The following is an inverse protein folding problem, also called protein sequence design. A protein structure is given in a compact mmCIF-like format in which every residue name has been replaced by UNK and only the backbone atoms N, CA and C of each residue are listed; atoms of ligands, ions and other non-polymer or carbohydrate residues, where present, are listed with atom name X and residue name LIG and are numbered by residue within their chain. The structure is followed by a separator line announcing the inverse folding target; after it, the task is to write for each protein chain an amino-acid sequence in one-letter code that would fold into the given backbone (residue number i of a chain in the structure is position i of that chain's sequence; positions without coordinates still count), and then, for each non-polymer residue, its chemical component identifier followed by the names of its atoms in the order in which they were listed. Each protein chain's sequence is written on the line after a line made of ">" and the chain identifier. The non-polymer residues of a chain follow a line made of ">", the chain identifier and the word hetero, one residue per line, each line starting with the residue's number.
data_IF_985625362355
#
_entry.id   IF_985625362355
#
_cell.length_a   1.000
_cell.length_b   1.000
_cell.length_c   1.000
_cell.angle_alpha   90.00
_cell.angle_beta   90.00
_cell.angle_gamma   90.00
#
_symmetry.space_group_name_H-M   'P 1'
#
loop_
_entity.id
_entity.type
_entity.pdbx_description
1 polymer ?
#
# COMPACT_ATOMS: atom_id res chain seq x y z
N UNK A 1 15.05 7.42 -17.56
CA UNK A 1 15.83 6.58 -17.26
C UNK A 1 16.34 5.16 -17.65
N UNK A 2 15.52 5.06 -18.65
CA UNK A 2 15.70 3.88 -19.93
C UNK A 2 17.06 4.41 -20.58
N UNK A 3 17.28 5.47 -20.66
CA UNK A 3 18.42 6.23 -21.59
C UNK A 3 20.06 5.47 -21.17
N UNK A 4 20.45 5.85 -22.46
CA UNK A 4 21.83 5.62 -21.91
C UNK A 4 22.45 6.15 -21.51
N UNK A 5 22.82 7.37 -21.49
CA UNK A 5 22.81 8.37 -20.41
C UNK A 5 22.89 8.59 -18.90
N UNK A 6 21.48 8.02 -18.53
CA UNK A 6 21.01 7.55 -17.42
C UNK A 6 22.18 6.07 -16.48
N UNK A 7 22.04 5.52 -17.78
CA UNK A 7 22.96 4.20 -17.49
C UNK A 7 24.31 4.31 -16.84
N UNK A 8 24.53 5.60 -18.15
CA UNK A 8 26.78 6.01 -18.02
C UNK A 8 26.30 6.61 -16.65
N UNK A 9 26.13 7.41 -16.42
CA UNK A 9 25.39 8.75 -15.01
C UNK A 9 25.26 7.23 -14.08
N UNK A 10 24.84 6.77 -13.96
CA UNK A 10 24.87 5.40 -13.03
C UNK A 10 26.00 4.76 -13.00
N UNK A 11 26.44 3.98 -13.86
CA UNK A 11 28.00 3.38 -14.05
C UNK A 11 29.31 3.84 -13.36
N UNK A 12 29.27 5.56 -13.93
CA UNK A 12 30.17 6.32 -13.51
C UNK A 12 30.28 6.43 -11.71
N UNK A 13 28.97 6.33 -11.20
CA UNK A 13 28.61 6.36 -9.74
C UNK A 13 29.25 5.48 -9.03
N UNK A 14 28.89 4.49 -9.32
CA UNK A 14 29.05 2.96 -8.95
C UNK A 14 30.67 2.82 -9.19
N UNK A 15 31.50 3.08 -10.11
CA UNK A 15 32.83 3.11 -9.88
C UNK A 15 33.55 3.99 -9.09
N UNK A 16 32.88 5.10 -8.69
CA UNK A 16 33.52 6.53 -7.51
C UNK A 16 33.64 5.57 -6.51
N UNK A 17 32.03 5.60 -6.21
CA UNK A 17 31.98 4.68 -4.82
C UNK A 17 33.04 3.24 -4.84
N UNK A 18 33.04 2.52 -5.68
CA UNK A 18 33.86 0.96 -5.31
C UNK A 18 35.06 1.70 -4.83
N UNK A 19 36.17 2.91 -5.65
CA UNK A 19 37.08 2.99 -5.36
C UNK A 19 37.16 3.88 -4.13
N UNK A 20 36.13 4.43 -3.74
CA UNK A 20 36.41 4.94 -2.22
C UNK A 20 36.47 3.74 -1.19
N UNK A 21 35.76 3.14 -1.98
CA UNK A 21 35.78 1.53 -0.75
C UNK A 21 36.45 0.48 -0.69
N UNK A 22 37.54 1.02 -1.56
CA UNK A 22 38.70 -0.08 -1.66
C UNK A 22 38.18 -1.93 -2.55
N UNK A 23 37.15 -1.69 -3.10
CA UNK A 23 36.27 -2.65 -3.85
C UNK A 23 36.51 -3.04 -4.61
N UNK A 24 37.01 -3.90 -5.56
CA UNK A 24 37.49 -4.09 -7.17
C UNK A 24 36.42 -3.69 -7.88
N UNK A 25 37.24 -3.88 -8.98
CA UNK A 25 35.65 -2.98 -10.70
C UNK A 25 35.08 -4.40 -10.74
N UNK A 26 34.30 -3.84 -10.92
CA UNK A 26 33.16 -4.79 -11.97
C UNK A 26 33.22 -5.80 -12.78
N UNK A 27 33.25 -7.24 -12.53
CA UNK A 27 34.17 -8.25 -13.68
C UNK A 27 33.05 -9.16 -14.09
N UNK A 28 33.20 -9.63 -15.79
CA UNK A 28 32.25 -10.68 -15.98
C UNK A 28 31.93 -12.05 -15.25
N UNK A 29 30.78 -12.36 -15.17
CA UNK A 29 30.53 -13.35 -14.01
C UNK A 29 31.36 -15.07 -14.90
N UNK A 30 31.87 -16.02 -14.19
CA UNK A 30 32.52 -17.12 -14.70
C UNK A 30 31.62 -17.31 -15.93
N UNK A 31 31.58 -18.14 -16.76
CA UNK A 31 30.83 -18.60 -17.53
C UNK A 31 30.86 -20.00 -16.93
N UNK A 32 29.38 -20.74 -17.05
CA UNK A 32 29.40 -21.56 -16.83
C UNK A 32 28.67 -22.75 -17.51
N UNK A 33 29.28 -24.22 -18.33
CA UNK A 33 28.58 -24.84 -19.40
C UNK A 33 27.23 -25.05 -18.51
N UNK A 34 26.49 -25.14 -19.69
CA UNK A 34 25.37 -25.87 -19.44
C UNK A 34 25.43 -27.85 -19.39
N UNK A 35 25.03 -28.08 -18.02
CA UNK A 35 24.95 -29.40 -18.61
C UNK A 35 24.45 -30.30 -20.06
N UNK A 36 24.67 -30.81 -20.32
CA UNK A 36 24.34 -31.29 -21.83
C UNK A 36 23.57 -31.98 -21.96
N UNK A 37 22.05 -32.37 -20.96
CA UNK A 37 20.85 -32.98 -21.10
C UNK A 37 20.24 -31.89 -20.81
N UNK A 38 19.94 -30.62 -20.67
CA UNK A 38 19.32 -29.37 -20.54
C UNK A 38 19.78 -28.40 -21.81
N UNK A 39 20.85 -29.19 -22.89
CA UNK A 39 21.00 -28.00 -24.14
C UNK A 39 19.98 -28.38 -25.24
N UNK A 40 18.52 -27.66 -25.38
CA UNK A 40 18.19 -27.60 -26.66
C UNK A 40 18.44 -26.94 -27.44
N UNK A 41 19.33 -27.36 -28.64
CA UNK A 41 19.59 -26.93 -29.60
C UNK A 41 21.35 -26.66 -30.23
N UNK A 42 21.49 -26.22 -31.55
CA UNK A 42 22.71 -26.16 -32.04
C UNK A 42 23.43 -24.84 -31.71
N UNK A 43 22.53 -23.76 -30.89
CA UNK A 43 23.20 -22.81 -30.95
C UNK A 43 24.08 -22.16 -29.55
N UNK A 44 25.49 -21.12 -30.39
CA UNK A 44 26.17 -20.93 -28.88
C UNK A 44 25.63 -19.96 -28.39
N UNK A 45 26.03 -20.29 -27.02
CA UNK A 45 25.61 -19.33 -26.42
C UNK A 45 26.15 -18.28 -26.11
N UNK A 46 24.90 -17.05 -26.13
CA UNK A 46 25.69 -15.54 -25.89
C UNK A 46 26.10 -15.17 -24.73
N UNK A 47 26.93 -14.34 -24.94
CA UNK A 47 27.85 -13.89 -23.61
C UNK A 47 28.36 -12.30 -24.04
N UNK A 48 28.26 -11.40 -22.83
CA UNK A 48 28.64 -10.28 -22.90
C UNK A 48 30.21 -10.25 -22.90
N UNK A 49 31.02 -9.14 -23.91
CA UNK A 49 32.12 -9.05 -24.44
C UNK A 49 32.71 -8.28 -22.94
N UNK A 50 31.05 -7.51 -22.51
CA UNK A 50 32.32 -5.70 -21.37
C UNK A 50 31.08 -6.19 -20.34
N UNK A 51 31.77 -6.04 -19.03
CA UNK A 51 31.12 -5.77 -17.88
C UNK A 51 30.41 -4.65 -18.30
N UNK A 52 30.30 -4.11 -18.78
CA UNK A 52 29.16 -2.42 -18.63
C UNK A 52 28.28 -2.97 -19.03
N UNK A 53 28.21 -3.91 -20.64
CA UNK A 53 27.22 -4.13 -21.36
C UNK A 53 26.21 -5.46 -20.92
N UNK A 54 27.08 -6.59 -19.76
CA UNK A 54 26.49 -7.36 -18.95
C UNK A 54 25.61 -6.40 -17.73
N UNK A 55 25.94 -5.52 -16.93
CA UNK A 55 25.22 -4.56 -15.98
C UNK A 55 24.29 -4.11 -16.46
N UNK A 56 24.38 -3.41 -17.78
CA UNK A 56 23.59 -2.64 -18.83
C UNK A 56 22.33 -3.60 -18.62
N UNK A 57 22.55 -4.68 -19.25
CA UNK A 57 21.34 -5.20 -19.15
C UNK A 57 20.44 -5.55 -18.10
N UNK A 58 21.52 -5.96 -17.01
CA UNK A 58 20.95 -6.23 -15.97
C UNK A 58 19.66 -4.92 -15.28
N UNK A 59 20.78 -3.44 -15.45
CA UNK A 59 20.34 -2.11 -14.56
C UNK A 59 18.65 -2.23 -16.12
N UNK A 60 18.87 -2.24 -16.72
CA UNK A 60 17.39 -2.25 -17.57
C UNK A 60 16.14 -3.26 -17.13
N UNK A 61 16.64 -4.41 -16.83
CA UNK A 61 15.82 -5.40 -16.51
C UNK A 61 15.49 -5.40 -15.19
N UNK A 62 15.83 -4.78 -14.19
CA UNK A 62 16.12 -4.25 -12.63
C UNK A 62 14.55 -3.11 -12.93
N UNK A 63 15.15 -1.84 -13.85
CA UNK A 63 14.40 -1.04 -14.26
C UNK A 63 12.81 -1.81 -14.85
N UNK A 64 12.75 -2.48 -15.29
CA UNK A 64 11.56 -3.26 -16.33
C UNK A 64 10.66 -3.40 -15.27
N UNK A 65 11.55 -4.34 -14.46
CA UNK A 65 10.79 -5.21 -13.20
C UNK A 65 10.02 -4.13 -12.29
N UNK A 66 10.61 -3.19 -12.02
CA UNK A 66 10.38 -2.28 -10.89
C UNK A 66 9.30 -1.13 -11.62
N UNK A 67 9.40 -0.84 -12.85
CA UNK A 67 8.05 -0.47 -13.50
C UNK A 67 6.82 -1.46 -13.52
N UNK A 68 7.15 -2.62 -13.92
CA UNK A 68 6.27 -3.62 -14.39
C UNK A 68 5.66 -3.92 -13.03
N UNK A 69 6.25 -4.10 -12.23
CA UNK A 69 5.40 -4.71 -10.27
C UNK A 69 4.84 -3.11 -10.08
N UNK A 70 5.15 -1.97 -10.60
CA UNK A 70 3.83 -0.92 -10.49
C UNK A 70 2.80 -1.09 -11.07
N UNK A 71 3.08 -1.17 -12.29
CA UNK A 71 1.69 -1.39 -13.20
C UNK A 71 0.86 -2.39 -12.96
N UNK A 72 1.21 -3.74 -12.63
CA UNK A 72 0.91 -5.03 -12.22
C UNK A 72 -0.05 -4.47 -11.11
N UNK A 73 0.36 -3.65 -10.07
CA UNK A 73 0.18 -3.68 -8.63
C UNK A 73 -1.41 -2.44 -8.39
N UNK A 74 -1.22 -1.50 -9.50
CA UNK A 74 -2.00 -0.37 -9.69
C UNK A 74 -3.21 -0.86 -10.83
N UNK A 75 -2.25 -1.23 -11.82
CA UNK A 75 -3.54 -1.69 -12.78
C UNK A 75 -4.86 -3.18 -12.39
N UNK A 76 -5.50 -2.54 -11.50
CA UNK A 76 -6.51 -3.48 -11.24
C UNK A 76 -7.61 -2.77 -10.90
N UNK A 77 -8.64 -3.77 -10.95
CA UNK A 77 -9.96 -3.40 -11.12
C UNK A 77 -10.69 -2.49 -10.16
N UNK A 78 -10.01 -2.64 -8.95
CA UNK A 78 -10.28 -2.26 -7.36
C UNK A 78 -9.61 -0.96 -6.94
N UNK A 79 -8.49 -0.56 -7.91
CA UNK A 79 -8.18 0.45 -8.02
C UNK A 79 -8.55 1.58 -8.76
N UNK A 80 -8.92 1.19 -10.00
CA UNK A 80 -9.51 2.36 -10.88
C UNK A 80 -10.99 2.67 -10.18
N UNK A 81 -11.85 1.74 -9.22
CA UNK A 81 -12.69 2.36 -8.28
C UNK A 81 -12.40 3.82 -7.62
N UNK A 82 -10.93 3.35 -6.94
CA UNK A 82 -10.42 4.30 -6.11
C UNK A 82 -10.02 6.11 -6.44
N UNK A 83 -9.67 5.64 -7.88
CA UNK A 83 -9.58 6.57 -8.98
C UNK A 83 -10.75 7.33 -9.41
N UNK A 84 -11.62 6.32 -9.68
CA UNK A 84 -13.18 7.23 -9.88
C UNK A 84 -13.59 7.76 -8.65
N UNK A 85 -13.75 6.82 -7.30
CA UNK A 85 -14.18 8.01 -6.37
C UNK A 85 -13.33 9.64 -6.11
N UNK A 86 -12.29 9.95 -5.84
CA UNK A 86 -11.38 10.73 -5.88
C UNK A 86 -11.84 11.75 -7.22
N UNK A 87 -11.96 11.05 -8.72
CA UNK A 87 -11.77 11.90 -9.38
C UNK A 87 -13.37 12.81 -9.56
N UNK A 88 -14.51 12.03 -8.89
CA UNK A 88 -16.18 12.77 -8.83
C UNK A 88 -15.87 13.50 -7.58
N UNK A 89 -15.23 13.43 -6.81
CA UNK A 89 -14.98 15.01 -5.93
C UNK A 89 -13.65 15.81 -6.58
N UNK A 90 -12.86 15.54 -7.20
CA UNK A 90 -12.02 16.11 -8.36
C UNK A 90 -13.31 17.57 -9.15
N UNK A 91 -13.21 16.61 -9.94
CA UNK A 91 -14.06 17.03 -11.45
C UNK A 91 -15.24 17.28 -11.12
N UNK A 92 -15.88 17.47 -9.73
CA UNK A 92 -17.76 18.48 -9.21
C UNK A 92 -16.92 19.55 -9.03
N UNK A 93 -15.47 19.87 -8.48
CA UNK A 93 -15.51 21.43 -7.96
C UNK A 93 -14.80 22.29 -9.24
N UNK A 94 -13.86 21.05 -9.97
CA UNK A 94 -13.80 22.15 -11.32
C UNK A 94 -14.90 22.38 -12.13
N UNK A 95 -15.70 21.61 -12.14
CA UNK A 95 -17.10 21.77 -13.04
C UNK A 95 -17.10 21.29 -14.07
N UNK A 96 -16.26 20.07 -14.17
CA UNK A 96 -16.20 18.73 -15.40
C UNK A 96 -16.88 18.11 -15.18
N UNK A 97 -17.48 16.98 -16.25
CA UNK A 97 -18.29 15.81 -15.73
C UNK A 97 -17.95 15.20 -15.41
N UNK A 98 -18.79 14.82 -14.44
CA UNK A 98 -18.43 13.78 -13.39
C UNK A 98 -19.87 12.20 -12.98
N UNK A 99 -20.37 12.10 -14.00
CA UNK A 99 -21.59 11.37 -14.05
C UNK A 99 -21.35 10.08 -14.28
N UNK A 100 -20.38 9.81 -15.25
CA UNK A 100 -19.76 8.48 -15.45
C UNK A 100 -19.05 7.88 -13.92
N UNK A 101 -18.21 8.41 -13.27
CA UNK A 101 -17.65 8.14 -12.26
C UNK A 101 -18.47 8.18 -10.99
N UNK A 102 -19.61 8.75 -10.97
CA UNK A 102 -20.43 9.04 -9.85
C UNK A 102 -21.49 7.74 -10.43
N UNK A 103 -21.45 7.03 -11.35
CA UNK A 103 -22.58 6.00 -11.17
C UNK A 103 -21.92 4.94 -11.09
N UNK A 104 -20.06 4.92 -11.57
CA UNK A 104 -19.63 3.75 -11.27
C UNK A 104 -19.39 3.72 -9.66
N UNK A 105 -19.31 4.27 -9.09
CA UNK A 105 -18.79 4.45 -7.39
C UNK A 105 -20.16 4.21 -6.70
N UNK A 106 -21.84 4.66 -6.88
CA UNK A 106 -22.87 4.15 -6.54
C UNK A 106 -23.09 2.96 -6.87
N UNK A 107 -22.74 2.18 -7.72
CA UNK A 107 -22.78 0.67 -8.39
C UNK A 107 -22.10 0.30 -7.64
N UNK A 108 -20.88 0.09 -7.38
CA UNK A 108 -20.07 -0.62 -6.83
C UNK A 108 -20.17 -0.35 -5.18
N UNK A 109 -20.43 0.66 -4.77
CA UNK A 109 -20.98 0.36 -3.36
C UNK A 109 -22.30 0.52 -2.87
N UNK A 110 -23.17 0.07 -3.94
CA UNK A 110 -24.80 0.18 -3.54
C UNK A 110 -25.42 0.89 -2.56
N UNK A 111 -25.84 0.13 -1.86
CA UNK A 111 -26.83 0.11 -0.78
C UNK A 111 -26.12 1.81 0.60
N UNK A 112 -24.47 1.70 0.19
CA UNK A 112 -23.66 2.58 0.84
C UNK A 112 -24.13 3.76 0.41
N UNK A 113 -24.61 4.04 -0.64
CA UNK A 113 -24.51 5.52 -1.56
C UNK A 113 -26.16 5.53 -1.92
N UNK A 114 -26.73 6.96 -1.52
CA UNK A 114 -28.33 7.32 -2.01
C UNK A 114 -27.54 8.57 -3.30
N UNK A 115 -27.72 7.92 -4.91
CA UNK A 115 -27.04 8.39 -6.37
C UNK A 115 -27.80 10.16 -5.70
N UNK A 116 -29.05 10.30 -5.78
CA UNK A 116 -29.40 11.74 -5.92
C UNK A 116 -29.02 12.77 -4.66
N UNK A 117 -28.90 11.96 -3.20
CA UNK A 117 -28.50 12.59 -2.30
C UNK A 117 -26.65 12.70 -2.48
N UNK A 118 -25.84 12.23 -2.72
CA UNK A 118 -24.78 12.17 -3.58
C UNK A 118 -24.53 13.68 -4.22
N UNK A 119 -25.50 13.20 -5.45
CA UNK A 119 -25.23 14.13 -6.60
C UNK A 119 -25.50 15.50 -6.37
N UNK A 120 -27.05 15.67 -5.30
CA UNK A 120 -27.44 16.98 -4.79
C UNK A 120 -26.21 17.72 -4.00
N UNK A 121 -25.45 16.97 -2.93
CA UNK A 121 -24.43 17.34 -1.65
C UNK A 121 -22.79 17.80 -2.52
N UNK A 122 -22.86 17.03 -3.75
CA UNK A 122 -21.67 17.22 -4.66
C UNK A 122 -21.87 18.81 -5.32
N UNK A 123 -22.65 19.24 -5.66
CA UNK A 123 -22.99 20.46 -6.39
C UNK A 123 -22.98 21.41 -4.96
N UNK A 124 -23.80 20.87 -4.56
CA UNK A 124 -23.74 21.89 -2.70
C UNK A 124 -22.34 22.32 -3.06
N UNK A 125 -21.17 21.51 -2.13
CA UNK A 125 -19.93 21.37 -2.20
C UNK A 125 -19.24 22.68 -3.17
N UNK A 126 -19.08 22.11 -4.46
CA UNK A 126 -18.81 23.11 -5.60
C UNK A 126 -19.48 24.47 -6.26
N UNK A 127 -20.95 24.69 -5.48
CA UNK A 127 -20.85 25.88 -5.43
C UNK A 127 -20.52 26.80 -4.51
N UNK A 128 -20.05 25.85 -3.14
CA UNK A 128 -19.98 26.76 -2.16
C UNK A 128 -18.29 26.31 -1.91
N UNK A 129 -17.75 26.08 -2.24
CA UNK A 129 -16.21 25.72 -2.63
C UNK A 129 -14.99 26.80 -2.28
N UNK A 130 -14.58 27.22 -1.21
CA UNK A 130 -13.45 28.10 -1.06
C UNK A 130 -12.55 27.72 -0.54
N UNK A 131 -11.74 27.99 -1.40
CA UNK A 131 -9.83 27.86 -1.20
C UNK A 131 -9.14 28.86 -1.67
N UNK A 132 -7.81 28.41 -0.92
CA UNK A 132 -6.90 29.16 -1.63
C UNK A 132 -6.26 28.99 -3.01
N UNK A 133 -6.57 28.06 -3.91
CA UNK A 133 -6.22 27.82 -5.11
C UNK A 133 -7.35 27.94 -5.88
N UNK A 134 -7.09 28.16 -6.78
CA UNK A 134 -7.99 27.91 -8.47
C UNK A 134 -8.89 27.34 -8.38
N UNK A 135 -9.60 27.10 -8.99
CA UNK A 135 -10.88 25.60 -8.86
C UNK A 135 -10.12 24.81 -10.04
N UNK A 136 -9.66 25.12 -10.72
CA UNK A 136 -8.92 24.32 -12.02
C UNK A 136 -8.13 23.19 -11.17
N UNK A 137 -7.42 24.44 -10.49
CA UNK A 137 -5.77 23.43 -9.82
C UNK A 137 -6.30 22.79 -8.56
N UNK A 138 -7.44 22.61 -7.93
CA UNK A 138 -7.98 22.02 -7.15
C UNK A 138 -7.64 21.01 -6.59
N UNK A 139 -6.77 20.35 -6.08
CA UNK A 139 -6.71 18.72 -5.87
C UNK A 139 -7.44 18.32 -4.52
N UNK A 140 -7.26 17.00 -4.36
CA UNK A 140 -8.17 16.04 -2.74
C UNK A 140 -7.58 16.49 -1.61
N UNK A 141 -6.72 17.04 -1.58
CA UNK A 141 -6.17 17.81 0.08
C UNK A 141 -6.82 19.21 -0.30
N UNK A 142 -6.61 19.73 -0.85
CA UNK A 142 -7.43 21.14 -0.73
C UNK A 142 -9.47 20.72 -0.40
N UNK A 143 -9.61 19.91 -1.13
CA UNK A 143 -11.31 19.48 -1.03
C UNK A 143 -11.30 19.22 0.87
N UNK A 144 -10.02 18.03 1.18
CA UNK A 144 -10.29 17.41 2.69
C UNK A 144 -10.21 18.80 3.56
N UNK A 145 -8.86 20.09 3.15
CA UNK A 145 -9.03 21.37 4.07
C UNK A 145 -10.19 21.60 4.09
N UNK A 146 -10.96 22.19 2.94
CA UNK A 146 -12.30 22.68 3.12
C UNK A 146 -13.60 21.81 4.11
N UNK A 147 -13.26 20.79 3.44
CA UNK A 147 -14.44 20.43 4.79
C UNK A 147 -13.81 20.27 6.11
N UNK A 148 -12.62 20.03 6.37
CA UNK A 148 -12.19 20.28 7.50
C UNK A 148 -12.39 21.60 8.21
N UNK A 149 -12.53 22.75 7.49
CA UNK A 149 -13.32 24.26 7.71
C UNK A 149 -14.51 24.47 8.34
N UNK A 150 -15.75 23.27 7.42
CA UNK A 150 -16.96 23.40 8.06
C UNK A 150 -16.85 22.92 9.39
N UNK A 151 -18.36 23.22 10.33
CA UNK A 151 -18.79 22.78 11.21
C UNK A 151 -19.19 21.39 11.11
N UNK A 152 -19.36 21.03 12.14
CA UNK A 152 -20.41 20.18 12.74
C UNK A 152 -21.32 20.01 11.86
N UNK A 153 -22.85 20.50 12.14
CA UNK A 153 -23.59 20.89 11.52
C UNK A 153 -23.49 20.76 9.66
N UNK A 154 -22.92 21.28 9.11
CA UNK A 154 -22.65 21.44 7.88
C UNK A 154 -21.77 19.95 7.66
N UNK A 155 -20.92 19.34 8.40
CA UNK A 155 -20.56 18.25 7.82
C UNK A 155 -22.27 17.20 8.08
N UNK A 156 -22.72 17.60 8.77
CA UNK A 156 -23.87 16.53 9.06
C UNK A 156 -25.23 16.20 7.61
N UNK A 157 -25.17 17.85 7.27
CA UNK A 157 -25.61 17.69 6.47
C UNK A 157 -25.28 17.33 4.86
N UNK A 158 -24.09 17.27 4.62
CA UNK A 158 -23.35 16.72 3.56
C UNK A 158 -22.49 15.53 3.98
N UNK A 159 -23.32 15.03 4.59
CA UNK A 159 -23.21 13.68 5.26
C UNK A 159 -22.35 12.15 4.16
N UNK A 160 -22.91 12.57 2.95
CA UNK A 160 -22.97 11.62 1.46
C UNK A 160 -21.30 11.73 1.03
N UNK A 161 -20.95 12.91 0.98
CA UNK A 161 -19.79 13.37 0.27
C UNK A 161 -18.56 13.40 1.68
N UNK A 162 -18.94 13.80 2.83
CA UNK A 162 -18.19 13.12 3.88
C UNK A 162 -17.33 11.43 4.01
N UNK A 163 -18.75 11.00 3.96
CA UNK A 163 -18.53 9.57 3.68
C UNK A 163 -17.68 8.99 2.41
N UNK A 164 -17.60 9.69 1.39
CA UNK A 164 -17.43 9.66 -0.03
C UNK A 164 -15.55 9.82 0.63
N UNK A 165 -15.30 11.01 0.90
CA UNK A 165 -14.05 11.71 1.45
C UNK A 165 -13.58 10.41 2.21
N UNK A 166 -14.09 10.27 3.68
CA UNK A 166 -13.54 9.26 4.32
C UNK A 166 -13.34 7.61 4.05
N UNK A 167 -13.92 7.58 2.75
CA UNK A 167 -13.81 6.35 1.97
C UNK A 167 -12.24 6.04 1.39
N UNK A 168 -12.36 7.57 0.55
CA UNK A 168 -10.64 7.86 -0.07
C UNK A 168 -9.61 7.83 0.86
N UNK A 169 -10.04 8.33 2.08
CA UNK A 169 -8.97 8.44 3.37
C UNK A 169 -8.09 7.22 3.79
N UNK A 170 -9.36 6.20 4.11
CA UNK A 170 -9.20 5.09 5.21
C UNK A 170 -8.49 3.91 4.10
N UNK A 171 -8.29 4.23 2.29
CA UNK A 171 -8.00 3.10 1.37
C UNK A 171 -6.53 3.20 1.58
N UNK A 172 -6.22 1.97 2.23
CA UNK A 172 -4.33 1.61 2.25
C UNK A 172 -4.07 1.92 1.16
N UNK A 173 -3.25 3.14 0.51
CA UNK A 173 -1.93 3.19 -0.29
C UNK A 173 -1.12 2.17 -0.47
N UNK A 174 -1.00 1.69 0.23
CA UNK A 174 0.25 0.63 0.14
C UNK A 174 -0.46 -0.54 1.17
N UNK A 175 -0.33 -2.18 0.99
CA UNK A 175 -0.79 -3.30 2.00
C UNK A 175 0.46 -3.48 2.70
N UNK A 176 1.54 -2.68 3.12
CA UNK A 176 2.70 -2.22 4.50
C UNK A 176 2.04 -2.85 5.46
N UNK A 177 0.61 -2.71 6.17
CA UNK A 177 0.07 -2.53 7.12
C UNK A 177 -0.14 -4.53 7.17
N UNK A 178 -0.72 -4.97 5.94
CA UNK A 178 -1.12 -6.49 5.91
C UNK A 178 0.32 -7.24 5.57
N UNK A 179 0.97 -6.55 5.38
CA UNK A 179 2.40 -7.10 4.86
C UNK A 179 3.54 -7.23 6.30
N UNK A 180 3.46 -6.23 6.90
CA UNK A 180 3.89 -6.01 8.31
C UNK A 180 3.26 -7.32 9.22
N UNK A 181 1.80 -7.52 8.97
CA UNK A 181 1.50 -8.22 9.60
C UNK A 181 1.88 -10.08 9.35
N UNK A 182 1.60 -10.25 8.08
CA UNK A 182 2.49 -11.60 7.34
C UNK A 182 3.91 -11.76 7.64
N UNK A 183 4.57 -10.32 8.09
CA UNK A 183 5.63 -10.76 8.17
C UNK A 183 6.12 -10.75 9.83
N UNK A 184 5.20 -11.01 11.22
CA UNK A 184 4.88 -10.89 11.96
C UNK A 184 4.33 -12.33 12.34
N UNK A 185 3.49 -12.88 11.41
CA UNK A 185 2.55 -14.45 11.00
C UNK A 185 3.37 -15.23 10.95
N UNK A 186 4.82 -15.32 9.97
CA UNK A 186 5.71 -15.94 9.47
C UNK A 186 7.09 -16.00 10.60
N UNK A 187 6.98 -15.00 11.46
CA UNK A 187 7.64 -15.14 12.89
C UNK A 187 7.25 -15.99 13.64
N UNK A 188 5.85 -15.99 14.50
CA UNK A 188 5.51 -16.45 15.25
C UNK A 188 4.99 -18.13 14.37
N UNK A 189 4.60 -18.35 13.04
CA UNK A 189 4.51 -19.87 13.01
C UNK A 189 5.55 -20.48 12.28
N UNK A 190 6.64 -20.64 13.36
CA UNK A 190 6.99 -22.00 13.03
C UNK A 190 7.39 -22.98 12.87
N UNK A 191 8.46 -23.99 12.34
CA UNK A 191 7.85 -25.38 12.49
C UNK A 191 7.62 -26.18 13.56
N UNK A 192 8.01 -25.90 14.79
CA UNK A 192 7.72 -26.61 16.17
C UNK A 192 6.16 -25.85 16.72
N UNK A 193 5.79 -24.62 16.09
CA UNK A 193 4.40 -24.13 16.24
C UNK A 193 3.47 -24.51 15.29
N UNK A 194 3.19 -25.34 14.34
CA UNK A 194 2.78 -25.62 13.13
C UNK A 194 1.39 -26.52 13.62
N UNK A 195 0.82 -27.02 14.86
CA UNK A 195 0.37 -27.58 15.32
C UNK A 195 -0.68 -26.53 16.08
N UNK A 196 -0.51 -25.01 15.74
CA UNK A 196 -1.15 -24.30 16.90
C UNK A 196 -2.67 -24.34 16.03
N UNK A 197 -3.94 -24.13 16.71
CA UNK A 197 -5.50 -23.71 16.80
C UNK A 197 -5.16 -22.58 16.04
N UNK A 198 -6.31 -22.21 15.25
CA UNK A 198 -6.37 -20.63 14.86
C UNK A 198 -6.61 -19.61 16.08
N UNK A 199 -7.08 -19.93 16.89
CA UNK A 199 -8.08 -19.00 18.04
C UNK A 199 -6.88 -18.72 19.03
N UNK A 200 -5.56 -19.86 19.09
CA UNK A 200 -4.39 -19.50 19.69
C UNK A 200 -3.38 -18.30 18.64
N UNK A 201 -3.37 -18.99 17.62
CA UNK A 201 -2.69 -17.99 16.47
C UNK A 201 -3.18 -16.32 16.09
N UNK A 202 -4.48 -16.60 15.86
CA UNK A 202 -5.04 -15.05 16.01
C UNK A 202 -5.08 -14.39 17.81
N UNK A 203 -4.69 -14.84 18.45
CA UNK A 203 -4.59 -14.21 20.17
C UNK A 203 -3.53 -13.85 19.78
N UNK A 204 -2.37 -14.77 19.96
CA UNK A 204 -0.75 -14.21 20.03
C UNK A 204 -0.63 -13.48 19.06
N UNK A 205 -1.53 -13.21 17.89
CA UNK A 205 -0.91 -12.49 16.59
C UNK A 205 -1.44 -11.10 17.05
N UNK A 206 -2.66 -10.46 17.74
CA UNK A 206 -3.01 -9.37 18.30
C UNK A 206 -1.99 -8.57 19.28
N UNK A 207 -1.52 -9.81 19.95
CA UNK A 207 -1.18 -9.60 21.09
C UNK A 207 0.95 -8.60 21.08
N UNK A 208 0.79 -9.75 19.54
CA UNK A 208 2.40 -9.25 19.21
C UNK A 208 2.26 -7.93 18.36
N UNK A 209 1.10 -7.96 17.59
CA UNK A 209 1.55 -6.57 16.61
C UNK A 209 0.89 -5.45 17.41
N UNK A 210 0.07 -5.73 18.62
CA UNK A 210 0.04 -4.26 19.31
C UNK A 210 1.05 -4.70 20.47
N UNK A 211 1.90 -4.58 20.09
CA UNK A 211 2.85 -5.23 21.49
C UNK A 211 3.49 -3.67 22.72
N UNK A 212 3.42 -2.50 21.86
CA UNK A 212 3.73 -1.24 22.80
C UNK A 212 2.05 -1.06 23.65
N UNK A 213 0.88 -1.36 23.43
CA UNK A 213 -0.14 -1.49 24.41
C UNK A 213 -0.33 -2.91 25.33
N UNK A 214 0.27 -3.86 25.11
CA UNK A 214 0.37 -5.13 25.89
C UNK A 214 1.68 -4.85 26.65
N UNK A 215 2.52 -4.45 26.20
CA UNK A 215 3.92 -4.46 27.45
C UNK A 215 3.05 -3.53 29.14
N UNK A 216 2.41 -2.49 28.49
CA UNK A 216 1.53 -1.52 29.10
C UNK A 216 0.30 -2.33 30.04
N UNK A 217 0.15 -3.67 29.99
CA UNK A 217 -0.89 -3.94 30.75
C UNK A 217 -0.27 -4.76 31.66
N UNK A 218 -0.83 -4.79 33.20
CA UNK A 218 -0.67 -4.92 34.13
C UNK A 218 -0.96 -6.96 34.23
N UNK A 219 -0.25 -7.62 35.00
CA UNK A 219 -0.16 -9.21 34.58
C UNK A 219 -1.43 -9.47 35.60
N UNK A 220 -1.34 -8.82 36.45
CA UNK A 220 -1.75 -9.21 37.96
C UNK A 220 -3.36 -8.68 37.75
N UNK A 221 -3.90 -7.87 36.98
CA UNK A 221 -5.04 -7.01 37.23
C UNK A 221 -5.75 -8.28 36.05
N UNK A 222 -5.29 -9.04 35.19
CA UNK A 222 -5.74 -9.60 34.10
C UNK A 222 -5.91 -10.87 34.29
N UNK A 223 -5.30 -11.33 35.17
CA UNK A 223 -5.12 -12.51 35.84
C UNK A 223 -6.20 -12.76 37.09
N UNK A 224 -6.32 -11.74 37.79
CA UNK A 224 -7.65 -10.74 38.85
C UNK A 224 -9.17 -11.18 37.90
N UNK A 225 -8.89 -10.38 36.56
CA UNK A 225 -10.08 -10.69 35.51
C UNK A 225 -10.57 -11.63 35.45
N UNK A 226 -9.95 -12.68 34.58
CA UNK A 226 -9.58 -13.88 34.57
C UNK A 226 -10.13 -14.83 35.83
N UNK A 227 -9.60 -14.74 36.69
CA UNK A 227 -10.30 -15.83 37.96
C UNK A 227 -11.85 -15.24 38.31
N UNK A 228 -11.96 -14.09 38.29
CA UNK A 228 -13.10 -13.53 38.90
C UNK A 228 -14.21 -14.02 37.86
N UNK A 229 -14.68 -13.58 36.43
CA UNK A 229 -15.35 -13.62 35.26
C UNK A 229 -16.18 -15.52 35.57
N UNK A 230 -15.46 -16.40 35.59
CA UNK A 230 -16.05 -17.58 35.80
C UNK A 230 -15.99 -18.21 36.89
N UNK A 231 -15.93 -17.74 38.25
CA UNK A 231 -15.75 -18.40 39.46
C UNK A 231 -14.52 -19.19 39.92
N UNK A 232 -13.23 -19.20 38.74
CA UNK A 232 -12.47 -20.03 39.01
C UNK A 232 -11.75 -19.31 40.07
N UNK A 233 -12.11 -19.03 41.19
CA UNK A 233 -11.30 -18.63 42.15
C UNK A 233 -11.23 -19.52 43.03
N UNK A 234 -12.06 -20.81 42.94
CA UNK A 234 -11.56 -22.29 43.73
C UNK A 234 -10.54 -22.85 43.22
N UNK A 235 -10.04 -22.29 42.20
CA UNK A 235 -8.82 -23.18 41.18
C UNK A 235 -7.51 -22.40 41.49
N UNK A 236 -7.57 -21.02 41.44
CA UNK A 236 -6.76 -20.28 41.44
C UNK A 236 -6.35 -19.45 42.50
N UNK A 237 -7.08 -19.40 43.37
CA UNK A 237 -6.99 -18.77 44.65
C UNK A 237 -7.19 -17.14 44.32
N UNK A 238 -6.84 -16.23 45.71
CA UNK A 238 -6.80 -15.18 45.37
C UNK A 238 -4.92 -13.90 44.64
N UNK A 239 -5.62 -13.25 43.80
CA UNK A 239 -4.23 -12.55 42.94
C UNK A 239 -4.10 -10.95 43.62
#
# INVERSE_FOLDING_TARGET
>A
MRTEEAFSLFWQKVITFAEQRGVDKPCLPRHKRMPARLETGNAKPYYHETPEGYFRQIYLLAIDHMVNSITDRFDTPDFDMYVNAEQVLIKCIRGDEFEGELHAVTTFYGDDFQEDNLRCQLRMISANFESDCKREDANFADIVKYVKTLSKGERVWLNEVVKLIKLVLVMPATNATSERSFSSLRRMKSYLRSTMKQERLNSLMFLNVHKDKTDGLNIHDVAREFVFKESRYNTFGEF
#
